data_IF_214163150568
#
_entry.id   IF_214163150568
#
_cell.length_a   1.000
_cell.length_b   1.000
_cell.length_c   1.000
_cell.angle_alpha   90.00
_cell.angle_beta   90.00
_cell.angle_gamma   90.00
#
_symmetry.space_group_name_H-M   'P 1'
#
loop_
_entity.id
_entity.type
_entity.pdbx_description
1 polymer ?
#
# COMPACT_ATOMS: atom_id res chain seq x y z
N UNK A 1 -4.87 5.00 12.22
CA UNK A 1 -6.14 4.65 13.17
C UNK A 1 -6.73 3.82 11.65
N UNK A 2 -7.66 2.53 11.81
CA UNK A 2 -8.14 2.27 10.79
C UNK A 2 -9.22 2.89 9.86
N UNK A 3 -9.79 3.99 9.99
CA UNK A 3 -10.57 5.19 9.60
C UNK A 3 -9.48 6.06 8.67
N UNK A 4 -7.97 6.59 9.17
CA UNK A 4 -6.86 7.11 8.38
C UNK A 4 -6.97 6.54 7.09
N UNK A 5 -7.58 5.51 7.13
CA UNK A 5 -6.94 4.82 5.70
C UNK A 5 -7.92 4.49 4.38
N UNK A 6 -9.18 4.84 5.27
CA UNK A 6 -9.95 4.90 4.23
C UNK A 6 -9.95 5.96 3.45
N UNK A 7 -10.16 6.33 1.87
CA UNK A 7 -9.90 7.11 0.63
C UNK A 7 -8.32 7.48 0.63
N UNK A 8 -7.67 7.24 1.12
CA UNK A 8 -5.96 7.46 1.24
C UNK A 8 -5.40 6.66 -0.09
N UNK A 9 -4.91 7.58 -0.38
CA UNK A 9 -3.66 7.17 -1.56
C UNK A 9 -2.39 6.58 -1.21
N UNK A 10 -2.07 5.56 -2.05
CA UNK A 10 -1.08 4.63 -1.00
C UNK A 10 -0.22 3.97 -2.62
N UNK A 11 0.95 3.70 -2.24
CA UNK A 11 1.95 3.20 -3.52
C UNK A 11 2.04 1.59 -2.93
N UNK A 12 0.86 0.49 -3.75
CA UNK A 12 0.79 -1.17 -3.84
C UNK A 12 2.00 -1.54 -5.01
N UNK A 13 2.76 -2.99 -4.60
CA UNK A 13 3.63 -3.40 -5.21
C UNK A 13 2.20 -4.63 -5.64
N UNK A 14 2.00 -4.75 -7.37
CA UNK A 14 1.31 -5.38 -7.77
C UNK A 14 1.56 -6.58 -8.53
N UNK A 15 2.76 -6.56 -8.57
CA UNK A 15 3.36 -7.55 -9.29
C UNK A 15 3.64 -9.28 -8.37
N UNK A 16 3.67 -9.56 -7.18
CA UNK A 16 3.44 -10.16 -6.04
C UNK A 16 2.41 -11.43 -6.38
N UNK A 17 3.02 -12.72 -6.42
CA UNK A 17 2.40 -13.66 -6.15
C UNK A 17 0.96 -13.63 -4.93
N UNK A 18 -0.37 -13.67 -5.07
CA UNK A 18 -1.41 -13.73 -4.31
C UNK A 18 -0.78 -14.63 -3.01
N UNK A 19 -0.80 -14.41 -1.77
CA UNK A 19 -1.23 -15.10 -0.93
C UNK A 19 -2.65 -15.29 0.37
N UNK A 20 -2.49 -16.10 0.58
CA UNK A 20 -3.40 -16.46 2.05
C UNK A 20 -2.78 -15.83 3.18
N UNK A 21 -3.11 -14.86 3.94
CA UNK A 21 -2.97 -14.36 5.18
C UNK A 21 -4.64 -14.71 5.81
N UNK A 22 -3.88 -15.34 6.92
CA UNK A 22 -5.42 -15.21 8.03
C UNK A 22 -6.35 -15.86 7.58
N UNK A 23 -6.45 -16.72 6.20
CA UNK A 23 -7.56 -17.21 5.44
C UNK A 23 -8.32 -15.96 4.47
N UNK A 24 -7.86 -14.97 3.97
CA UNK A 24 -8.07 -13.98 3.18
C UNK A 24 -6.70 -13.86 2.38
N UNK A 25 -6.88 -13.69 0.98
CA UNK A 25 -6.44 -13.83 0.16
C UNK A 25 -5.87 -12.60 -0.15
N UNK A 26 -4.46 -12.04 -0.16
CA UNK A 26 -3.77 -10.91 -0.11
C UNK A 26 -3.47 -10.61 -1.67
N UNK A 27 -4.00 -9.53 -2.48
CA UNK A 27 -3.57 -9.63 -4.26
C UNK A 27 -2.13 -8.47 -3.93
N UNK A 28 -1.66 -8.17 -2.95
CA UNK A 28 -0.30 -6.91 -3.27
C UNK A 28 0.24 -6.51 -1.86
N UNK A 29 0.58 -5.68 -1.60
CA UNK A 29 1.53 -5.06 -0.53
C UNK A 29 2.04 -3.52 -0.57
N UNK A 30 1.25 -2.88 0.44
CA UNK A 30 1.39 -1.50 0.78
C UNK A 30 2.71 -1.43 0.64
N UNK A 31 3.59 0.07 0.14
CA UNK A 31 4.76 0.10 0.50
C UNK A 31 5.04 1.31 1.21
N UNK A 32 5.35 0.72 2.52
CA UNK A 32 6.25 1.70 3.91
C UNK A 32 7.60 1.79 3.63
N UNK A 33 8.54 3.18 4.62
CA UNK A 33 8.95 3.40 4.67
C UNK A 33 9.12 2.90 6.17
N UNK A 34 10.55 2.38 6.38
CA UNK A 34 11.08 2.06 7.80
C UNK A 34 11.35 2.92 8.45
N UNK A 35 10.86 3.45 9.95
CA UNK A 35 11.20 4.50 10.67
C UNK A 35 11.13 3.64 12.06
N UNK A 36 12.83 3.40 12.37
CA UNK A 36 12.74 2.78 14.05
C UNK A 36 11.82 1.45 14.06
N UNK A 37 11.57 0.79 13.28
CA UNK A 37 10.47 -0.49 13.16
C UNK A 37 8.78 -0.18 13.03
N UNK A 38 8.88 0.97 12.83
CA UNK A 38 7.40 1.41 12.49
C UNK A 38 6.84 1.85 10.95
N UNK A 39 6.38 1.28 10.56
CA UNK A 39 5.81 1.49 8.68
C UNK A 39 5.17 3.08 8.92
N UNK A 40 5.87 3.49 8.02
CA UNK A 40 5.03 5.48 7.75
C UNK A 40 4.76 4.80 5.50
N UNK A 41 3.54 4.78 5.66
CA UNK A 41 3.20 4.74 4.43
C UNK A 41 3.76 5.66 3.36
N UNK A 42 4.45 5.29 2.05
CA UNK A 42 4.62 6.04 0.72
C UNK A 42 2.95 6.34 0.17
N UNK A 43 2.89 7.62 -0.32
CA UNK A 43 2.00 8.51 -0.84
C UNK A 43 2.37 9.08 -1.69
N UNK A 44 1.80 9.25 -3.13
CA UNK A 44 1.84 10.42 -3.73
C UNK A 44 1.68 11.58 -3.37
N UNK A 45 2.76 12.89 -4.01
CA UNK A 45 2.74 14.18 -3.32
C UNK A 45 1.64 15.11 -3.76
N UNK A 46 1.22 14.58 -4.81
CA UNK A 46 -0.14 15.22 -5.42
C UNK A 46 -1.60 13.82 -6.09
N UNK A 47 -2.50 13.82 -5.93
CA UNK A 47 -3.33 13.29 -6.30
C UNK A 47 -3.20 12.35 -8.00
N UNK A 48 -3.40 11.38 -8.06
CA UNK A 48 -2.68 10.70 -9.42
C UNK A 48 -4.07 9.33 -9.50
N UNK A 49 -4.36 9.49 -10.90
CA UNK A 49 -5.30 7.96 -11.27
C UNK A 49 -4.95 6.59 -10.31
N UNK A 50 -5.56 6.17 -10.07
CA UNK A 50 -5.48 4.79 -9.76
C UNK A 50 -4.95 4.07 -10.50
N UNK A 51 -3.61 3.00 -10.19
CA UNK A 51 -3.31 2.45 -10.94
C UNK A 51 -1.99 2.90 -12.33
N UNK A 52 -1.65 4.17 -11.79
CA UNK A 52 -0.30 5.14 -12.03
C UNK A 52 0.80 4.64 -11.92
N UNK A 53 1.68 4.67 -13.26
CA UNK A 53 2.72 3.27 -12.49
C UNK A 53 3.58 4.29 -11.81
N UNK A 54 4.57 3.72 -10.68
CA UNK A 54 5.65 4.51 -10.13
C UNK A 54 6.56 4.23 -11.11
N UNK A 55 8.15 5.16 -11.63
CA UNK A 55 9.17 4.79 -12.34
C UNK A 55 9.80 4.45 -11.50
#
# INVERSE_FOLDING_TARGET
SPEELVGTQIVVVANLQPKKIRGLWSQGMLLAADVDGRPVLLRPDKPVPPGSKVL
#
